data_IF_630044691063
#
_entry.id   IF_630044691063
#
_cell.length_a   1.000
_cell.length_b   1.000
_cell.length_c   1.000
_cell.angle_alpha   90.00
_cell.angle_beta   90.00
_cell.angle_gamma   90.00
#
_symmetry.space_group_name_H-M   'P 1'
#
loop_
_entity.id
_entity.type
_entity.pdbx_description
1 polymer ?
#
# COMPACT_ATOMS: atom_id res chain seq x y z
N UNK A 1 19.20 -53.58 -7.08
CA UNK A 1 19.85 -52.78 -6.87
C UNK A 1 19.36 -51.24 -6.87
N UNK A 2 19.16 -51.32 -8.36
CA UNK A 2 18.76 -50.33 -9.40
C UNK A 2 17.28 -49.83 -9.48
N UNK A 3 16.38 -50.26 -8.70
CA UNK A 3 14.81 -49.92 -8.58
C UNK A 3 14.56 -48.43 -7.34
N UNK A 4 15.41 -48.83 -6.62
CA UNK A 4 15.64 -47.91 -5.43
C UNK A 4 15.65 -46.82 -5.96
N UNK A 5 16.53 -46.29 -6.82
CA UNK A 5 17.43 -44.96 -6.96
C UNK A 5 15.80 -43.93 -8.01
N UNK A 6 15.30 -44.67 -8.43
CA UNK A 6 14.48 -44.09 -9.52
C UNK A 6 13.29 -43.62 -8.95
N UNK A 7 12.86 -44.43 -8.08
CA UNK A 7 11.64 -44.33 -6.84
C UNK A 7 12.14 -43.00 -5.75
N UNK A 8 13.51 -42.43 -5.40
CA UNK A 8 13.85 -41.69 -5.07
C UNK A 8 14.09 -40.34 -5.45
N UNK A 9 14.23 -40.16 -6.90
CA UNK A 9 14.44 -39.24 -7.63
C UNK A 9 13.13 -38.43 -7.91
N UNK A 10 11.98 -39.95 -8.51
CA UNK A 10 10.70 -39.78 -8.49
C UNK A 10 10.14 -38.56 -7.49
N UNK A 11 10.61 -39.50 -6.09
CA UNK A 11 9.59 -38.77 -4.81
C UNK A 11 10.22 -37.13 -5.04
N UNK A 12 11.81 -36.85 -5.37
CA UNK A 12 12.54 -35.47 -4.44
C UNK A 12 12.00 -34.49 -6.54
N UNK A 13 12.02 -35.24 -7.12
CA UNK A 13 10.74 -34.35 -8.04
C UNK A 13 9.88 -34.18 -7.96
N UNK A 14 8.60 -34.49 -7.23
CA UNK A 14 7.42 -34.67 -6.92
C UNK A 14 7.49 -32.97 -5.46
N UNK A 15 8.33 -33.66 -4.38
CA UNK A 15 8.57 -32.58 -3.59
C UNK A 15 8.84 -31.16 -3.69
N UNK A 16 9.88 -31.25 -5.02
CA UNK A 16 10.38 -29.96 -5.60
C UNK A 16 9.93 -28.78 -6.40
N UNK A 17 8.29 -29.74 -7.01
CA UNK A 17 6.88 -29.25 -7.97
C UNK A 17 6.20 -28.37 -6.81
N UNK A 18 6.12 -29.47 -5.56
CA UNK A 18 4.92 -28.38 -4.48
C UNK A 18 5.41 -27.12 -3.88
N UNK A 19 7.19 -27.10 -3.65
CA UNK A 19 7.72 -25.64 -3.74
C UNK A 19 7.87 -24.62 -4.46
N UNK A 20 7.60 -24.95 -5.75
CA UNK A 20 7.53 -24.08 -7.03
C UNK A 20 5.73 -23.06 -7.24
N UNK A 21 5.27 -23.78 -6.52
CA UNK A 21 3.83 -22.85 -6.39
C UNK A 21 3.53 -22.15 -5.29
N UNK A 22 4.67 -21.71 -3.94
CA UNK A 22 4.46 -20.97 -3.30
C UNK A 22 4.79 -19.37 -3.93
N UNK A 23 5.80 -19.46 -4.66
CA UNK A 23 6.45 -18.51 -5.01
C UNK A 23 5.23 -17.48 -5.68
N UNK A 24 3.97 -18.05 -6.62
CA UNK A 24 2.97 -17.10 -7.18
C UNK A 24 1.93 -16.07 -6.48
N UNK A 25 2.43 -16.38 -4.79
CA UNK A 25 1.32 -15.14 -4.35
C UNK A 25 2.42 -14.01 -3.55
N UNK A 26 3.47 -14.03 -4.12
CA UNK A 26 4.05 -12.86 -3.93
C UNK A 26 3.77 -11.75 -5.05
N UNK A 27 3.04 -11.56 -4.75
CA UNK A 27 1.97 -10.34 -5.94
C UNK A 27 2.63 -9.06 -5.08
N UNK A 28 3.84 -8.52 -5.89
CA UNK A 28 4.35 -7.02 -5.95
C UNK A 28 3.30 -6.27 -6.66
N UNK A 29 2.24 -5.72 -6.15
CA UNK A 29 1.73 -4.60 -6.52
C UNK A 29 2.80 -3.48 -6.87
N UNK A 30 2.95 -3.32 -8.07
CA UNK A 30 3.88 -2.69 -8.83
C UNK A 30 3.14 -1.41 -9.04
N UNK A 31 3.78 -0.08 -8.46
CA UNK A 31 3.10 1.07 -9.09
C UNK A 31 2.59 1.49 -9.86
N UNK A 32 1.26 1.20 -9.88
CA UNK A 32 0.71 2.13 -11.00
C UNK A 32 0.17 3.64 -10.20
N UNK A 33 1.40 4.50 -10.56
CA UNK A 33 0.84 5.50 -10.41
C UNK A 33 -0.57 5.94 -10.66
N UNK A 34 -0.99 6.74 -9.48
CA UNK A 34 -2.58 7.31 -9.55
C UNK A 34 -2.98 7.92 -10.81
N UNK A 35 -2.98 7.31 -11.74
CA UNK A 35 -3.80 8.39 -12.96
C UNK A 35 -4.63 8.89 -12.31
N UNK A 36 -4.45 10.44 -12.66
CA UNK A 36 -4.84 11.63 -12.44
C UNK A 36 -6.61 11.15 -12.76
N UNK A 37 -7.68 11.08 -12.09
CA UNK A 37 -9.42 10.85 -12.34
C UNK A 37 -9.79 11.74 -11.69
N UNK A 38 -10.48 12.52 -12.00
CA UNK A 38 -11.12 13.57 -11.26
C UNK A 38 -12.51 12.60 -10.75
N UNK A 39 -12.24 12.76 -9.27
CA UNK A 39 -13.42 12.13 -8.10
C UNK A 39 -13.93 12.99 -7.49
N UNK A 40 -15.00 13.04 -7.29
CA UNK A 40 -16.02 13.52 -5.95
C UNK A 40 -14.71 13.45 -4.31
N UNK A 41 -14.58 14.02 -3.72
CA UNK A 41 -13.87 14.07 -2.55
C UNK A 41 -13.93 12.60 -1.63
N UNK A 42 -15.39 12.53 -1.27
CA UNK A 42 -15.82 11.32 -0.53
C UNK A 42 -15.55 10.22 -0.97
N UNK A 43 -15.74 9.96 -2.22
CA UNK A 43 -15.77 9.24 -2.63
C UNK A 43 -13.57 8.80 -3.23
N UNK A 44 -13.31 9.65 -3.17
CA UNK A 44 -12.02 9.61 -3.21
C UNK A 44 -11.29 9.28 -2.00
N UNK A 45 -11.63 10.16 -1.03
CA UNK A 45 -11.31 9.74 0.53
C UNK A 45 -11.88 8.12 0.94
N UNK A 46 -12.86 7.90 0.90
CA UNK A 46 -13.62 6.08 0.98
C UNK A 46 -12.49 5.14 0.68
N UNK A 47 -12.11 5.38 -1.04
CA UNK A 47 -11.43 4.92 -1.21
C UNK A 47 -9.95 4.84 -0.77
N UNK A 48 -9.22 6.13 -0.64
CA UNK A 48 -8.09 6.09 0.63
C UNK A 48 -8.40 4.91 1.79
N UNK A 49 -9.13 5.41 2.35
CA UNK A 49 -9.67 4.30 3.75
C UNK A 49 -10.27 3.43 3.72
N UNK A 50 -10.70 2.79 2.56
CA UNK A 50 -11.18 1.27 2.03
C UNK A 50 -9.19 0.45 1.79
N UNK A 51 -8.56 1.07 0.87
CA UNK A 51 -7.26 0.63 1.30
C UNK A 51 -6.58 0.43 2.01
N UNK A 52 -6.54 1.67 3.26
CA UNK A 52 -5.62 1.39 4.08
C UNK A 52 -6.58 0.07 5.24
N UNK A 53 -7.26 -0.22 5.52
CA UNK A 53 -8.32 -0.88 5.99
C UNK A 53 -8.26 -2.77 5.33
N UNK A 54 -7.98 -2.55 4.02
CA UNK A 54 -7.22 -3.88 2.96
C UNK A 54 -5.72 -4.16 3.35
N UNK A 55 -4.94 -3.14 4.80
CA UNK A 55 -3.60 -3.10 4.31
C UNK A 55 -3.04 -2.81 3.33
N UNK A 56 -3.75 -2.36 2.23
CA UNK A 56 -2.91 -1.87 1.13
C UNK A 56 -2.07 -0.68 1.66
N UNK A 57 -1.83 -0.21 2.63
CA UNK A 57 -1.19 1.29 2.95
C UNK A 57 -0.20 2.32 2.03
N UNK A 58 0.52 1.45 1.24
CA UNK A 58 1.43 2.76 0.40
C UNK A 58 0.29 2.89 -0.93
N UNK A 59 -0.82 2.37 -1.16
CA UNK A 59 -1.76 2.62 -1.91
C UNK A 59 -2.44 3.79 -1.50
N UNK A 60 -3.24 3.49 -0.21
CA UNK A 60 -3.86 4.70 0.98
C UNK A 60 -3.00 5.63 1.07
N UNK A 61 -1.65 5.80 1.30
CA UNK A 61 -0.96 7.09 1.35
C UNK A 61 -0.71 7.83 0.37
N UNK A 62 -1.23 7.10 -1.14
CA UNK A 62 -0.57 7.86 -2.22
C UNK A 62 -1.94 8.93 -2.93
N UNK A 63 -3.51 7.67 -2.37
CA UNK A 63 -4.70 8.31 -2.23
C UNK A 63 -5.04 9.59 -0.96
N UNK A 64 -4.57 9.46 -0.33
CA UNK A 64 -4.65 10.43 0.91
C UNK A 64 -3.94 12.13 0.28
N UNK A 65 -3.18 11.65 -0.76
CA UNK A 65 -2.13 12.85 -0.78
C UNK A 65 -2.76 13.20 -1.96
N UNK A 66 -3.83 12.21 -3.06
CA UNK A 66 -4.50 12.79 -4.08
C UNK A 66 -5.68 13.21 -3.64
N UNK A 67 -6.09 13.01 -2.58
CA UNK A 67 -7.46 13.90 -2.05
C UNK A 67 -6.90 15.17 -1.49
N UNK A 68 -5.21 15.41 -0.84
CA UNK A 68 -5.10 17.03 -0.72
C UNK A 68 -4.82 17.63 -2.17
N UNK A 69 -4.11 17.15 -3.06
CA UNK A 69 -3.50 17.23 -4.46
C UNK A 69 -5.02 18.13 -5.20
N UNK A 70 -6.06 17.51 -5.43
CA UNK A 70 -7.21 17.45 -5.73
C UNK A 70 -8.48 18.68 -5.52
N UNK A 71 -8.35 18.43 -4.04
CA UNK A 71 -9.58 19.25 -3.17
C UNK A 71 -8.81 19.81 -1.49
N UNK A 72 -7.75 20.57 -2.07
CA UNK A 72 -7.03 21.12 -1.22
C UNK A 72 -8.00 22.07 0.02
N UNK A 73 -9.30 22.49 -0.50
CA UNK A 73 -10.38 23.22 0.33
C UNK A 73 -10.89 22.55 1.03
N UNK A 74 -11.18 21.70 0.63
CA UNK A 74 -12.47 20.30 1.23
C UNK A 74 -12.11 20.17 3.12
N UNK A 75 -13.10 19.87 3.17
CA UNK A 75 -13.09 19.44 5.08
C UNK A 75 -12.40 18.16 4.61
N UNK A 76 -12.48 17.41 4.01
CA UNK A 76 -11.64 16.22 4.23
C UNK A 76 -9.97 16.18 3.72
N UNK A 77 -9.60 17.56 3.54
CA UNK A 77 -8.15 17.74 3.07
C UNK A 77 -7.14 17.64 3.85
N UNK A 78 -7.66 18.06 5.19
CA UNK A 78 -6.98 17.99 6.56
C UNK A 78 -6.76 16.85 6.90
N UNK A 79 -8.16 16.10 7.02
CA UNK A 79 -7.70 14.60 7.57
C UNK A 79 -6.94 13.72 6.69
N UNK A 80 -6.69 13.77 5.30
CA UNK A 80 -6.31 13.19 4.48
C UNK A 80 -4.67 13.70 4.43
N UNK A 81 -4.21 14.74 4.73
CA UNK A 81 -2.84 14.90 4.98
C UNK A 81 -2.44 14.09 6.02
N UNK A 82 -3.66 14.13 7.46
CA UNK A 82 -2.83 13.34 8.37
C UNK A 82 -2.59 12.10 8.19
N UNK A 83 -3.69 11.61 7.56
CA UNK A 83 -4.00 9.89 7.17
C UNK A 83 -2.60 9.54 6.12
N UNK A 84 -2.43 10.48 5.36
CA UNK A 84 -0.94 9.99 4.62
C UNK A 84 -0.31 9.91 5.43
N UNK A 85 0.26 10.63 5.93
CA UNK A 85 1.25 10.49 6.48
C UNK A 85 1.74 9.04 8.08
N UNK A 86 -0.14 9.18 8.59
CA UNK A 86 -0.36 7.49 9.17
C UNK A 86 -0.12 6.54 8.27
N UNK A 87 -0.35 6.63 7.24
CA UNK A 87 -0.72 5.10 5.92
C UNK A 87 1.19 5.06 5.71
N UNK A 88 1.98 6.15 5.76
CA UNK A 88 3.17 5.86 5.36
C UNK A 88 3.93 5.34 6.31
N UNK A 89 3.42 5.80 7.51
CA UNK A 89 4.04 5.52 8.75
C UNK A 89 4.04 3.74 8.41
N UNK A 90 2.85 3.24 8.59
CA UNK A 90 2.27 1.59 9.03
C UNK A 90 3.18 1.36 7.71
N UNK A 91 2.75 1.74 6.49
CA UNK A 91 3.49 0.86 5.25
C UNK A 91 5.31 0.76 5.51
N UNK A 92 6.24 1.51 6.83
CA UNK A 92 7.43 1.81 7.39
C UNK A 92 7.99 2.33 6.28
N UNK A 93 7.59 3.73 5.20
CA UNK A 93 8.01 4.23 5.08
C UNK A 93 8.49 5.74 5.86
N UNK A 94 9.06 5.49 6.55
CA UNK A 94 9.34 6.34 7.45
C UNK A 94 9.32 8.09 7.30
N UNK A 95 10.60 8.39 5.89
CA UNK A 95 11.06 9.41 5.18
C UNK A 95 9.58 10.13 5.02
N UNK A 96 8.85 9.59 3.77
CA UNK A 96 7.16 10.07 3.59
C UNK A 96 6.92 10.70 4.79
N UNK A 97 6.92 9.12 6.16
CA UNK A 97 6.00 9.63 7.18
C UNK A 97 6.27 10.84 7.76
N UNK A 98 7.63 10.98 7.85
CA UNK A 98 8.05 12.59 8.71
C UNK A 98 7.81 13.70 7.56
N UNK A 99 8.27 13.14 6.26
CA UNK A 99 7.69 14.90 5.62
C UNK A 99 6.54 15.19 5.91
N UNK A 100 5.71 14.22 5.18
CA UNK A 100 4.02 14.84 5.66
C UNK A 100 3.87 14.92 6.63
N UNK A 101 4.30 14.69 8.08
CA UNK A 101 3.65 15.18 9.20
C UNK A 101 4.57 16.45 9.38
N UNK A 102 5.60 17.32 8.66
CA UNK A 102 5.86 18.05 9.14
C UNK A 102 5.30 18.84 8.32
N UNK A 103 4.98 18.53 7.13
CA UNK A 103 3.97 19.34 5.93
C UNK A 103 2.73 19.90 6.87
N UNK A 104 2.41 18.47 7.83
CA UNK A 104 0.96 18.89 8.19
C UNK A 104 1.22 20.20 9.07
N UNK A 105 1.78 20.20 10.49
CA UNK A 105 2.44 20.57 11.29
C UNK A 105 2.70 22.40 10.61
N UNK A 106 3.28 22.52 9.37
CA UNK A 106 3.31 24.22 9.17
C UNK A 106 2.06 24.54 8.44
N UNK A 107 1.66 23.53 7.87
CA UNK A 107 -0.26 24.12 7.10
C UNK A 107 -0.64 24.44 8.43
N UNK A 108 -0.44 23.65 9.22
CA UNK A 108 -1.82 23.43 10.49
C UNK A 108 -1.73 23.44 11.80
N UNK A 109 -0.63 24.93 12.45
CA UNK A 109 0.56 25.33 13.36
C UNK A 109 -0.86 25.51 14.68
N UNK A 110 -1.85 25.57 14.93
CA UNK A 110 -3.14 25.34 16.15
C UNK A 110 -3.75 24.40 15.81
N UNK A 111 -3.30 23.12 15.08
CA UNK A 111 -4.75 22.34 15.11
C UNK A 111 -4.24 21.52 16.80
N UNK A 112 -5.63 21.51 17.72
CA UNK A 112 -5.39 21.20 18.84
C UNK A 112 -6.58 19.56 18.72
#
# INVERSE_FOLDING_TARGET
MTTTLTSRIARAALIAATFATLSACAGSTEGKDVAYVARDVETLYAEAQRRLDQGNTLQAAALFDEVERQHPYSPWARRAQLMSAFSYYIARDYNKAIQNSQRFLSIHPGNK
#
